data_IF_017151363001
#
_entry.id   IF_017151363001
#
_cell.length_a   1.000
_cell.length_b   1.000
_cell.length_c   1.000
_cell.angle_alpha   90.00
_cell.angle_beta   90.00
_cell.angle_gamma   90.00
#
_symmetry.space_group_name_H-M   'P 1'
#
loop_
_entity.id
_entity.type
_entity.pdbx_description
1 polymer ?
#
# COMPACT_ATOMS: atom_id res chain seq x y z
N UNK A 1 -4.83 -14.69 -15.72
CA UNK A 1 -4.82 -13.30 -15.28
C UNK A 1 -3.03 -13.34 -14.72
N UNK A 2 -2.26 -12.28 -15.71
CA UNK A 2 -1.35 -11.79 -15.40
C UNK A 2 -1.50 -10.72 -14.59
N UNK A 3 -0.30 -11.11 -13.25
CA UNK A 3 -0.06 -9.63 -12.47
C UNK A 3 1.20 -9.05 -12.70
N UNK A 4 0.62 -7.59 -13.16
CA UNK A 4 1.66 -6.95 -13.38
C UNK A 4 1.43 -5.87 -12.27
N UNK A 5 2.48 -5.74 -11.55
CA UNK A 5 3.97 -5.67 -11.80
C UNK A 5 4.27 -6.94 -10.96
N UNK A 6 5.73 -8.39 -11.86
CA UNK A 6 6.18 -8.93 -11.04
C UNK A 6 6.53 -9.42 -9.76
N UNK A 7 6.11 -10.16 -9.17
CA UNK A 7 6.34 -10.72 -7.71
C UNK A 7 7.74 -10.58 -7.00
N UNK A 8 9.02 -10.44 -8.27
CA UNK A 8 10.61 -10.28 -7.53
C UNK A 8 10.68 -8.57 -7.71
N UNK A 9 9.59 -7.74 -8.54
CA UNK A 9 10.47 -6.11 -8.70
C UNK A 9 9.60 -5.62 -7.13
N UNK A 10 8.56 -6.74 -7.09
CA UNK A 10 7.64 -6.07 -5.61
C UNK A 10 8.20 -6.11 -4.55
N UNK A 11 9.11 -7.41 -4.62
CA UNK A 11 9.98 -7.98 -3.27
C UNK A 11 11.66 -7.31 -3.56
N UNK A 12 11.51 -6.53 -3.93
CA UNK A 12 12.30 -5.81 -4.40
C UNK A 12 12.75 -4.67 -3.21
N UNK A 13 11.11 -4.13 -3.59
CA UNK A 13 11.05 -2.74 -2.42
C UNK A 13 10.24 -3.32 -0.94
N UNK A 14 9.37 -4.42 -1.20
CA UNK A 14 9.19 -4.48 -0.05
C UNK A 14 9.30 -6.41 0.63
N UNK A 15 10.72 -6.13 1.07
CA UNK A 15 11.14 -7.90 1.32
C UNK A 15 10.63 -8.87 2.22
N UNK A 16 8.74 -8.41 2.83
CA UNK A 16 8.21 -9.22 3.27
C UNK A 16 7.31 -9.39 2.17
N UNK A 17 6.74 -10.74 1.93
CA UNK A 17 5.33 -11.10 1.11
C UNK A 17 4.49 -10.97 1.83
N UNK A 18 4.07 -11.09 3.41
CA UNK A 18 2.84 -10.51 4.40
C UNK A 18 2.99 -9.09 4.20
N UNK A 19 3.90 -8.13 4.14
CA UNK A 19 3.92 -6.91 4.47
C UNK A 19 3.73 -6.35 2.71
N UNK A 20 3.85 -6.62 2.05
CA UNK A 20 3.51 -6.73 0.87
C UNK A 20 1.89 -6.29 0.23
N UNK A 21 1.77 -7.91 1.11
CA UNK A 21 -0.18 -8.37 0.59
C UNK A 21 -0.63 -7.20 1.41
N UNK A 22 -0.60 -6.82 2.84
CA UNK A 22 -0.74 -6.06 3.55
C UNK A 22 -0.87 -4.63 2.79
N UNK A 23 0.32 -4.40 2.67
CA UNK A 23 0.52 -2.61 2.18
C UNK A 23 -0.88 -2.81 0.72
N UNK A 24 -0.44 -3.91 0.05
CA UNK A 24 -1.32 -3.29 -1.17
C UNK A 24 -2.55 -3.47 -0.91
N UNK A 25 -3.08 -4.44 -0.20
CA UNK A 25 -4.43 -4.46 0.49
C UNK A 25 -4.96 -2.64 0.92
N UNK A 26 -4.19 -1.93 1.76
CA UNK A 26 -4.45 -1.13 2.40
C UNK A 26 -4.51 -0.09 1.21
N UNK A 27 -3.60 -0.01 0.91
CA UNK A 27 -3.62 0.87 -0.52
C UNK A 27 -4.82 0.33 -1.76
N UNK A 28 -4.90 -0.36 -1.43
CA UNK A 28 -6.28 -0.30 -2.98
C UNK A 28 -7.72 -0.15 -2.41
N UNK A 29 -7.93 -0.18 -1.35
CA UNK A 29 -9.25 0.07 -0.20
C UNK A 29 -8.87 1.92 -0.10
N UNK A 30 -7.34 2.60 0.01
CA UNK A 30 -7.49 3.88 -0.60
C UNK A 30 -8.04 4.49 -1.55
N UNK A 31 -7.58 3.74 -3.11
CA UNK A 31 -7.91 4.12 -4.23
C UNK A 31 -9.39 3.86 -4.19
N UNK A 32 -10.18 2.85 -4.06
CA UNK A 32 -11.42 2.34 -3.80
C UNK A 32 -12.26 3.33 -3.08
N UNK A 33 -11.56 4.66 -2.31
CA UNK A 33 -12.11 5.49 -0.99
C UNK A 33 -12.15 6.41 -2.19
N UNK A 34 -11.48 6.23 -2.82
CA UNK A 34 -11.45 7.93 -4.09
C UNK A 34 -10.50 8.85 -3.54
N UNK A 35 -9.45 8.29 -3.03
CA UNK A 35 -7.64 8.37 -3.06
C UNK A 35 -6.94 9.15 -4.24
N UNK A 36 -6.22 10.16 -4.13
CA UNK A 36 -5.22 10.58 -5.27
C UNK A 36 -5.03 9.77 -5.90
N UNK A 37 -4.22 9.14 -6.90
CA UNK A 37 -3.33 8.31 -7.88
C UNK A 37 -2.29 8.88 -7.79
N UNK A 38 -1.25 8.12 -7.95
CA UNK A 38 0.31 8.71 -7.65
C UNK A 38 0.54 8.39 -9.05
N UNK A 39 0.00 7.35 -9.91
CA UNK A 39 0.45 6.91 -11.22
C UNK A 39 -0.56 7.75 -12.18
N UNK A 40 -0.12 7.94 -13.24
CA UNK A 40 -0.64 8.97 -14.36
C UNK A 40 -1.24 7.68 -15.03
N UNK A 41 -0.60 6.55 -15.37
CA UNK A 41 -1.27 5.39 -16.31
C UNK A 41 -1.17 4.33 -15.34
N UNK A 42 -2.03 3.29 -15.19
CA UNK A 42 -2.28 2.16 -15.37
C UNK A 42 -2.38 0.67 -15.74
N UNK A 43 -1.61 -0.34 -15.98
CA UNK A 43 -2.30 -1.42 -16.57
C UNK A 43 -3.19 -2.30 -16.10
N UNK A 44 -3.48 -1.93 -14.75
CA UNK A 44 -4.32 -2.82 -14.26
C UNK A 44 -5.42 -1.86 -14.08
N UNK A 45 -6.56 -2.50 -14.10
CA UNK A 45 -8.14 -1.79 -13.88
C UNK A 45 -8.29 -2.04 -12.41
N UNK A 46 -8.38 -3.34 -11.99
CA UNK A 46 -8.61 -3.62 -10.53
C UNK A 46 -7.31 -2.64 -9.22
N UNK A 47 -8.47 -2.34 -8.05
CA UNK A 47 -7.53 -1.53 -7.11
C UNK A 47 -6.45 -1.98 -6.72
N UNK A 48 -6.27 -3.25 -6.62
CA UNK A 48 -5.27 -4.34 -5.99
C UNK A 48 -3.69 -4.12 -6.71
N UNK A 49 -4.62 -4.03 -8.36
CA UNK A 49 -3.58 -4.11 -9.16
C UNK A 49 -2.57 -3.06 -9.45
N UNK A 50 -3.72 -1.81 -9.27
CA UNK A 50 -3.25 -0.12 -8.99
C UNK A 50 -2.47 0.03 -7.83
N UNK A 51 -2.81 -0.66 -6.91
CA UNK A 51 -1.91 -0.40 -5.86
C UNK A 51 -0.45 -1.20 -5.74
N UNK A 52 -0.13 -2.47 -6.66
CA UNK A 52 0.69 -3.15 -6.71
C UNK A 52 1.93 -2.22 -7.59
N UNK A 53 1.22 -1.75 -8.62
CA UNK A 53 1.95 -0.85 -9.75
C UNK A 53 2.34 0.42 -8.79
N UNK A 54 1.87 1.35 -8.44
CA UNK A 54 2.69 2.20 -7.21
C UNK A 54 3.66 1.99 -6.03
N UNK A 55 3.50 0.83 -5.58
CA UNK A 55 4.61 -0.05 -5.18
C UNK A 55 5.71 -0.23 -5.66
N UNK A 56 5.73 -0.88 -7.12
CA UNK A 56 7.09 -1.27 -7.34
C UNK A 56 7.21 0.10 -8.40
N UNK A 57 6.40 1.11 -8.47
CA UNK A 57 7.38 2.63 -8.75
C UNK A 57 8.01 2.80 -7.34
N UNK A 58 7.71 2.56 -6.63
CA UNK A 58 8.09 3.30 -5.40
C UNK A 58 7.37 4.68 -4.65
N UNK A 59 6.31 4.74 -5.32
CA UNK A 59 5.24 5.89 -4.62
C UNK A 59 4.85 5.03 -3.01
N UNK A 60 4.26 4.05 -3.07
CA UNK A 60 4.03 3.12 -2.03
C UNK A 60 5.03 3.04 -1.40
N UNK A 61 5.49 2.94 0.17
CA UNK A 61 6.28 2.65 0.58
C UNK A 61 6.23 2.05 2.27
N UNK A 62 6.52 0.94 3.11
CA UNK A 62 6.20 1.11 4.41
C UNK A 62 7.25 1.76 5.18
N UNK A 63 6.84 2.70 5.70
CA UNK A 63 7.35 4.15 7.02
C UNK A 63 8.57 2.80 8.00
N UNK A 64 9.65 2.98 8.01
CA UNK A 64 10.77 2.35 8.75
C UNK A 64 10.20 2.73 10.15
N UNK A 65 9.86 3.85 10.53
CA UNK A 65 9.79 4.13 11.68
C UNK A 65 8.13 4.37 12.08
N UNK A 66 7.32 3.64 11.51
CA UNK A 66 5.72 3.49 11.96
C UNK A 66 6.03 1.64 12.08
N UNK A 67 6.82 1.38 13.29
CA UNK A 67 6.82 0.79 14.98
C UNK A 67 5.64 1.95 15.72
N UNK A 68 4.47 1.95 15.14
CA UNK A 68 3.61 2.97 15.99
C UNK A 68 3.41 1.54 17.53
N UNK A 69 3.60 2.13 18.29
CA UNK A 69 3.66 1.05 19.82
C UNK A 69 1.69 1.33 19.82
N UNK A 70 1.25 -0.05 20.31
CA UNK A 70 -0.15 0.09 20.33
C UNK A 70 -0.75 0.98 21.31
N UNK A 71 0.06 1.89 22.38
CA UNK A 71 -0.25 2.77 23.12
C UNK A 71 -0.38 3.52 22.04
N UNK A 72 0.22 4.09 21.29
CA UNK A 72 0.05 5.47 20.13
C UNK A 72 -0.67 5.15 19.29
N UNK A 73 -0.74 3.77 18.53
CA UNK A 73 -1.62 3.96 18.01
C UNK A 73 -3.15 4.16 18.67
N UNK A 74 -3.51 3.55 20.01
CA UNK A 74 -5.16 3.78 20.64
C UNK A 74 -5.18 5.51 20.65
N UNK A 75 -4.35 5.91 21.12
CA UNK A 75 -3.64 7.52 21.27
C UNK A 75 -4.48 8.37 19.83
N UNK A 76 -3.99 7.86 18.74
CA UNK A 76 -4.63 8.31 17.51
C UNK A 76 -6.16 7.95 17.17
N UNK A 77 -6.33 6.87 17.36
CA UNK A 77 -7.48 6.48 17.17
C UNK A 77 -8.79 7.39 17.67
N UNK A 78 -8.16 7.70 19.35
CA UNK A 78 -9.25 8.07 20.27
C UNK A 78 -9.03 10.21 19.51
N UNK A 79 -7.61 10.36 19.03
CA UNK A 79 -7.93 11.79 18.28
C UNK A 79 -9.01 11.61 17.08
N UNK A 80 -8.94 10.90 16.62
CA UNK A 80 -9.68 10.93 15.39
C UNK A 80 -11.41 10.85 15.60
N UNK A 81 -11.62 10.24 16.74
CA UNK A 81 -12.96 10.11 17.42
C UNK A 81 -13.85 11.67 18.00
N UNK A 82 -12.73 12.11 18.66
CA UNK A 82 -12.57 13.72 19.05
C UNK A 82 -13.11 14.77 17.93
#
# INVERSE_FOLDING_TARGET
>A
MIIYPSIDKLLEKVPSRYSLAVLAAKRAHELESGDLKMLSDYKSDKSVGKALEEIAAGDVIIDPKSKMLERDAEKLDRKDQE
#
